data_IF_049978551397
#
_entry.id   IF_049978551397
#
_cell.length_a   1.000
_cell.length_b   1.000
_cell.length_c   1.000
_cell.angle_alpha   90.00
_cell.angle_beta   90.00
_cell.angle_gamma   90.00
#
_symmetry.space_group_name_H-M   'P 1'
#
loop_
_entity.id
_entity.type
_entity.pdbx_description
1 polymer ?
#
# COMPACT_ATOMS: atom_id res chain seq x y z
N UNK A 1 10.64 11.98 -3.42
CA UNK A 1 9.18 12.77 -3.02
C UNK A 1 8.15 12.72 -3.20
N UNK A 2 7.03 12.41 -2.95
CA UNK A 2 5.88 13.00 -3.53
C UNK A 2 4.99 14.34 -2.78
N UNK A 3 4.33 15.21 -3.33
CA UNK A 3 3.61 15.70 -2.70
C UNK A 3 2.01 16.41 -3.61
N UNK A 4 1.30 16.51 -2.85
CA UNK A 4 0.23 16.59 -3.30
C UNK A 4 -0.47 18.31 -2.80
N UNK A 5 -0.94 19.09 -3.78
CA UNK A 5 -1.55 20.53 -3.22
C UNK A 5 -2.86 20.65 -4.42
N UNK A 6 -4.20 20.30 -3.01
CA UNK A 6 -5.36 20.92 -3.10
C UNK A 6 -5.56 19.46 -4.15
N UNK A 7 -5.62 18.74 -4.05
CA UNK A 7 -6.20 17.27 -4.79
C UNK A 7 -7.47 17.50 -4.45
N UNK A 8 -8.29 17.35 -5.23
CA UNK A 8 -10.02 16.54 -4.77
C UNK A 8 -10.91 15.40 -6.23
N UNK A 9 -11.89 15.19 -5.68
CA UNK A 9 -12.23 14.12 -6.64
C UNK A 9 -13.46 14.24 -6.41
N UNK A 10 -14.51 14.76 -7.29
CA UNK A 10 -15.92 15.42 -7.31
C UNK A 10 -16.75 14.08 -6.51
N UNK A 11 -17.47 14.60 -5.03
CA UNK A 11 -18.23 13.77 -4.80
C UNK A 11 -17.63 12.61 -4.24
N UNK A 12 -16.50 12.54 -4.33
CA UNK A 12 -15.56 11.37 -3.91
C UNK A 12 -14.48 11.88 -2.50
N UNK A 13 -13.42 13.08 -3.01
CA UNK A 13 -12.41 13.56 -2.20
C UNK A 13 -12.65 15.00 -2.12
N UNK A 14 -12.45 15.39 -0.85
CA UNK A 14 -12.85 16.63 -0.73
C UNK A 14 -11.18 17.39 -0.74
N UNK A 15 -10.75 18.71 -1.02
CA UNK A 15 -9.54 18.95 -1.37
C UNK A 15 -8.44 18.72 0.13
N UNK A 16 -7.42 17.93 -0.17
CA UNK A 16 -6.04 17.36 0.63
C UNK A 16 -4.79 17.83 0.14
N UNK A 17 -4.17 18.16 0.83
CA UNK A 17 -3.04 18.57 1.02
C UNK A 17 -1.97 17.73 1.62
N UNK A 18 -0.69 17.05 1.31
CA UNK A 18 0.52 16.50 2.08
C UNK A 18 1.58 16.39 0.99
N UNK A 19 2.71 16.33 2.17
CA UNK A 19 4.23 15.39 1.88
C UNK A 19 4.50 14.32 2.09
N UNK A 20 4.96 13.59 0.93
CA UNK A 20 5.11 12.35 1.81
C UNK A 20 6.88 12.17 1.68
N UNK A 21 7.81 11.74 3.21
CA UNK A 21 8.99 12.11 2.82
C UNK A 21 9.59 10.07 2.33
N UNK A 22 10.87 10.50 1.96
CA UNK A 22 11.46 9.26 2.10
C UNK A 22 11.24 8.61 3.12
N UNK A 23 11.26 7.24 2.77
CA UNK A 23 11.19 6.05 4.39
C UNK A 23 10.24 6.19 4.63
N UNK A 24 9.14 6.75 4.16
CA UNK A 24 7.78 6.92 5.17
C UNK A 24 6.80 5.27 5.25
N UNK A 25 6.40 4.70 5.86
CA UNK A 25 5.05 3.74 6.46
C UNK A 25 3.97 4.21 6.59
N UNK A 26 3.19 4.95 5.75
CA UNK A 26 1.94 5.66 5.90
C UNK A 26 0.44 4.73 5.99
N UNK A 27 -0.08 4.52 6.92
CA UNK A 27 -1.36 3.88 6.99
C UNK A 27 -2.87 4.86 6.61
N UNK A 28 -3.27 4.59 5.63
CA UNK A 28 -4.23 5.30 5.39
C UNK A 28 -5.67 4.47 6.05
N UNK A 29 -6.35 5.47 7.02
CA UNK A 29 -7.57 4.41 7.85
C UNK A 29 -8.70 5.21 7.75
N UNK A 30 -10.17 4.59 7.51
CA UNK A 30 -11.22 5.11 8.24
C UNK A 30 -12.49 4.20 7.54
N UNK A 31 -13.33 4.52 8.20
CA UNK A 31 -14.80 3.66 7.78
C UNK A 31 -15.00 3.01 6.18
N UNK A 32 -15.78 1.87 5.97
CA UNK A 32 -16.05 1.69 4.53
C UNK A 32 -16.80 3.01 3.41
N UNK A 33 -16.26 3.27 2.52
CA UNK A 33 -16.51 4.45 1.91
C UNK A 33 -16.01 5.81 2.63
N UNK A 34 -15.66 5.79 3.25
CA UNK A 34 -14.70 6.94 3.39
C UNK A 34 -13.81 7.71 2.56
N UNK A 35 -13.21 7.17 1.28
CA UNK A 35 -12.64 7.34 0.23
C UNK A 35 -11.34 7.37 -0.23
N UNK A 36 -10.99 6.01 0.99
CA UNK A 36 -9.62 5.46 0.90
C UNK A 36 -8.98 5.18 -0.45
N UNK A 37 -9.39 4.29 -1.00
CA UNK A 37 -9.49 3.61 -2.86
C UNK A 37 -9.44 5.16 -3.67
N UNK A 38 -9.99 5.91 -3.64
CA UNK A 38 -10.25 7.13 -3.72
C UNK A 38 -8.76 7.94 -3.72
N UNK A 39 -8.32 8.58 -3.03
CA UNK A 39 -7.39 9.00 -2.59
C UNK A 39 -6.39 8.46 -3.25
N UNK A 40 -5.79 7.01 -2.51
CA UNK A 40 -4.88 6.40 -3.26
C UNK A 40 -4.55 6.40 -4.48
N UNK A 41 -5.75 5.81 -5.41
CA UNK A 41 -6.00 5.87 -6.83
C UNK A 41 -5.46 6.68 -7.57
N UNK A 42 -5.89 8.50 -6.61
CA UNK A 42 -5.57 9.64 -7.50
C UNK A 42 -3.92 10.09 -6.44
N UNK A 43 -3.48 9.59 -6.08
CA UNK A 43 -1.93 9.65 -5.77
C UNK A 43 -1.62 8.80 -6.45
N UNK A 44 -1.72 7.59 -6.65
CA UNK A 44 -0.98 6.63 -7.60
C UNK A 44 -0.93 7.19 -9.39
N UNK A 45 -1.50 8.21 -9.33
CA UNK A 45 -1.89 8.73 -10.85
C UNK A 45 -2.83 7.84 -11.53
N UNK A 46 -3.25 6.89 -10.91
CA UNK A 46 -4.38 6.39 -11.99
C UNK A 46 -6.05 6.64 -11.51
N UNK A 47 -6.13 7.66 -11.67
CA UNK A 47 -7.27 8.38 -11.78
C UNK A 47 -7.06 10.03 -11.90
N UNK A 48 -7.70 10.56 -12.33
CA UNK A 48 -7.98 12.62 -12.37
C UNK A 48 -8.54 12.59 -11.70
N UNK A 49 -8.33 14.35 -10.94
CA UNK A 49 -9.07 15.13 -10.56
C UNK A 49 -8.66 16.51 -10.59
N UNK A 50 -8.80 17.43 -9.51
CA UNK A 50 -8.45 18.82 -9.54
C UNK A 50 -7.20 18.76 -8.59
N UNK A 51 -6.68 19.79 -8.63
CA UNK A 51 -5.24 19.88 -7.99
C UNK A 51 -4.23 19.14 -8.38
N UNK A 52 -2.88 18.94 -8.17
CA UNK A 52 -1.67 18.54 -8.80
C UNK A 52 -0.98 17.46 -7.59
N UNK A 53 -0.82 16.29 -7.94
CA UNK A 53 0.28 15.48 -7.74
C UNK A 53 1.89 15.67 -8.09
N UNK A 54 2.52 15.64 -7.84
CA UNK A 54 4.07 15.85 -7.86
C UNK A 54 4.79 15.23 -7.30
N UNK A 55 5.56 14.07 -8.44
CA UNK A 55 6.59 13.17 -7.99
C UNK A 55 7.94 13.12 -8.54
N UNK A 56 8.68 13.32 -7.72
CA UNK A 56 10.26 14.16 -7.59
C UNK A 56 10.52 15.42 -8.50
N UNK A 57 9.03 16.64 -7.94
CA UNK A 57 9.00 17.81 -8.45
C UNK A 57 8.52 17.95 -9.80
N UNK A 58 8.20 16.74 -10.87
CA UNK A 58 7.41 16.62 -11.82
C UNK A 58 5.79 16.42 -11.72
N UNK A 59 4.94 16.97 -12.32
CA UNK A 59 3.43 16.70 -12.64
C UNK A 59 3.18 15.33 -12.55
N UNK A 60 2.51 14.40 -12.14
CA UNK A 60 2.25 13.09 -12.62
C UNK A 60 2.15 13.13 -13.51
N UNK A 61 0.65 13.34 -13.85
CA UNK A 61 -0.41 13.62 -15.31
C UNK A 61 0.77 13.90 -16.93
N UNK A 62 2.38 14.86 -16.53
CA UNK A 62 3.15 14.81 -17.50
C UNK A 62 4.45 13.74 -17.07
N UNK A 63 4.48 12.78 -16.32
CA UNK A 63 5.22 11.75 -16.57
C UNK A 63 4.25 10.94 -17.55
N UNK A 64 5.56 10.30 -18.51
CA UNK A 64 5.28 9.39 -19.42
C UNK A 64 4.67 8.26 -18.77
N UNK A 65 3.68 7.40 -19.31
CA UNK A 65 3.12 5.51 -18.31
C UNK A 65 4.12 4.59 -18.04
N UNK A 66 5.56 4.63 -18.89
CA UNK A 66 6.71 3.54 -18.60
C UNK A 66 7.83 4.35 -17.27
N UNK A 67 7.58 5.63 -17.17
CA UNK A 67 8.72 6.12 -16.28
C UNK A 67 7.83 6.67 -15.36
N UNK A 68 6.41 6.51 -15.37
CA UNK A 68 5.89 6.45 -13.88
C UNK A 68 5.88 5.33 -13.04
N UNK A 69 5.63 4.00 -14.30
CA UNK A 69 5.70 2.57 -13.29
C UNK A 69 7.05 2.08 -13.32
N UNK A 70 8.28 2.95 -13.57
CA UNK A 70 8.95 2.82 -12.64
C UNK A 70 9.47 3.51 -11.26
N UNK A 71 8.71 4.61 -11.39
CA UNK A 71 8.98 5.59 -10.11
C UNK A 71 8.09 5.09 -9.33
N UNK A 72 7.10 4.52 -9.48
CA UNK A 72 6.08 3.94 -8.57
C UNK A 72 5.00 2.58 -8.53
N UNK A 73 5.27 1.52 -7.81
CA UNK A 73 4.02 0.37 -7.69
C UNK A 73 2.29 0.57 -7.27
N UNK A 74 1.68 -0.24 -7.59
CA UNK A 74 0.37 -0.07 -7.41
C UNK A 74 -0.17 -1.32 -7.12
N UNK A 75 -0.80 -1.62 -6.05
CA UNK A 75 -1.45 -2.53 -6.11
C UNK A 75 -2.93 -2.32 -5.85
N UNK A 76 -4.06 -2.31 -6.64
CA UNK A 76 -5.35 -1.81 -6.64
C UNK A 76 -6.02 -3.11 -5.82
N UNK A 77 -7.15 -2.92 -5.28
CA UNK A 77 -8.11 -3.71 -4.81
C UNK A 77 -8.36 -4.81 -5.37
N UNK A 78 -9.09 -6.00 -4.55
CA UNK A 78 -8.75 -6.95 -5.17
C UNK A 78 -9.69 -7.30 -6.88
N UNK A 79 -8.60 -8.18 -7.71
CA UNK A 79 -9.03 -8.46 -9.00
C UNK A 79 -9.42 -10.20 -9.07
N UNK A 80 -10.21 -10.44 -9.84
CA UNK A 80 -10.16 -11.68 -10.01
C UNK A 80 -9.20 -12.18 -11.28
N UNK A 81 -8.31 -13.30 -11.29
CA UNK A 81 -7.34 -13.34 -12.18
C UNK A 81 -8.49 -14.09 -13.59
N UNK A 82 -8.26 -12.87 -14.29
CA UNK A 82 -8.91 -13.55 -15.80
C UNK A 82 -8.54 -14.35 -17.03
N UNK A 83 -7.20 -14.78 -16.50
CA UNK A 83 -5.75 -15.72 -17.59
C UNK A 83 -5.48 -16.64 -16.97
N UNK A 84 -5.34 -18.07 -17.76
CA UNK A 84 -4.75 -18.93 -17.66
C UNK A 84 -3.10 -19.28 -17.73
N UNK A 85 -2.58 -17.98 -17.37
CA UNK A 85 -0.77 -17.33 -17.29
C UNK A 85 -0.72 -18.32 -16.39
N UNK A 86 0.39 -19.39 -16.35
CA UNK A 86 1.23 -19.53 -14.89
C UNK A 86 1.64 -18.40 -14.36
N UNK A 87 2.00 -18.29 -12.93
CA UNK A 87 2.74 -17.57 -11.77
C UNK A 87 3.43 -16.88 -12.52
N UNK A 88 4.81 -17.99 -12.75
CA UNK A 88 6.43 -17.17 -13.42
C UNK A 88 5.99 -15.94 -14.27
N UNK A 89 5.23 -16.26 -15.37
CA UNK A 89 4.77 -15.76 -16.77
C UNK A 89 3.94 -13.91 -15.86
N UNK A 90 3.03 -14.17 -15.15
CA UNK A 90 2.28 -12.86 -14.29
C UNK A 90 3.44 -12.16 -13.78
N UNK A 91 4.67 -12.29 -12.67
CA UNK A 91 5.38 -12.03 -12.88
C UNK A 91 6.46 -11.38 -13.38
N UNK A 92 6.58 -12.00 -14.49
CA UNK A 92 7.22 -11.70 -15.55
C UNK A 92 6.81 -10.50 -16.54
N UNK A 93 5.54 -10.11 -16.22
CA UNK A 93 4.96 -8.79 -16.68
C UNK A 93 5.45 -7.65 -16.04
N UNK A 94 5.66 -7.48 -14.54
CA UNK A 94 6.26 -6.87 -13.70
C UNK A 94 7.84 -6.43 -13.99
N UNK A 95 8.14 -7.34 -14.68
CA UNK A 95 10.05 -7.25 -14.39
C UNK A 95 10.35 -6.00 -14.80
N UNK A 96 11.22 -5.09 -13.95
CA UNK A 96 12.12 -4.11 -14.67
C UNK A 96 12.81 -4.16 -16.08
N UNK A 97 12.33 -3.18 -17.13
CA UNK A 97 12.98 -3.39 -18.32
C UNK A 97 14.27 -3.60 -18.39
N UNK A 98 15.04 -2.66 -17.43
CA UNK A 98 16.37 -2.55 -17.31
C UNK A 98 17.00 -3.48 -15.86
N UNK A 99 16.44 -4.29 -15.46
CA UNK A 99 16.75 -4.93 -14.32
C UNK A 99 18.33 -6.25 -15.05
N UNK A 100 19.44 -6.74 -14.19
CA UNK A 100 20.34 -7.05 -14.31
C UNK A 100 19.31 -8.70 -14.10
N UNK A 101 19.69 -9.48 -15.06
CA UNK A 101 19.10 -10.72 -15.03
C UNK A 101 19.33 -11.69 -13.60
N UNK A 102 21.05 -11.38 -13.32
CA UNK A 102 21.24 -12.43 -12.38
C UNK A 102 20.12 -11.86 -11.07
N UNK A 103 20.72 -10.63 -10.77
CA UNK A 103 20.11 -9.69 -9.70
C UNK A 103 18.66 -10.09 -9.47
N UNK A 104 17.99 -9.55 -10.75
CA UNK A 104 16.42 -10.27 -11.01
C UNK A 104 15.59 -11.27 -10.75
N UNK A 105 16.62 -12.70 -11.04
CA UNK A 105 16.17 -14.10 -10.70
C UNK A 105 16.43 -14.23 -8.88
N UNK A 106 17.42 -13.23 -8.60
CA UNK A 106 17.87 -13.72 -7.25
C UNK A 106 16.45 -12.76 -6.23
N UNK A 107 16.18 -11.56 -6.94
CA UNK A 107 14.67 -10.80 -5.76
C UNK A 107 13.31 -11.54 -6.46
N UNK A 108 13.51 -12.28 -7.47
CA UNK A 108 11.83 -13.14 -7.71
C UNK A 108 11.56 -14.11 -6.96
N UNK A 109 13.69 -15.16 -6.82
CA UNK A 109 13.38 -16.16 -5.65
C UNK A 109 12.81 -15.69 -3.90
N UNK A 110 13.77 -14.62 -3.98
CA UNK A 110 13.81 -14.69 -2.44
C UNK A 110 11.77 -13.91 -2.03
N UNK A 111 11.30 -13.19 -2.93
CA UNK A 111 10.33 -12.67 -2.85
C UNK A 111 9.11 -13.78 -2.84
N UNK A 112 9.34 -14.77 -3.72
CA UNK A 112 8.39 -16.24 -3.67
C UNK A 112 8.73 -16.79 -2.41
N UNK A 113 10.31 -17.27 -1.80
CA UNK A 113 10.58 -18.02 -0.71
C UNK A 113 9.81 -17.10 0.19
N UNK A 114 10.09 -16.01 0.72
CA UNK A 114 8.83 -15.09 1.59
C UNK A 114 7.42 -15.04 1.22
N UNK A 115 7.14 -15.02 0.52
CA UNK A 115 5.44 -15.21 0.40
C UNK A 115 5.20 -16.82 -0.22
N UNK A 116 6.33 -17.72 0.09
CA UNK A 116 5.59 -19.51 0.37
C UNK A 116 4.88 -19.20 -1.71
N UNK A 117 5.99 -18.77 -2.56
CA UNK A 117 4.71 -18.71 -3.79
C UNK A 117 5.94 -19.64 -4.49
N UNK A 118 6.66 -20.37 -4.06
CA UNK A 118 8.32 -21.24 -4.81
C UNK A 118 7.92 -22.77 -5.31
N UNK A 119 6.81 -23.19 -5.00
CA UNK A 119 5.84 -24.52 -5.37
C UNK A 119 4.81 -23.85 -6.20
N UNK A 120 4.13 -23.05 -6.53
CA UNK A 120 3.21 -22.34 -7.20
C UNK A 120 3.49 -21.35 -8.90
N UNK A 121 5.08 -21.41 -8.91
CA UNK A 121 5.27 -20.80 -10.22
C UNK A 121 4.67 -21.41 -11.38
N UNK A 122 4.66 -22.28 -11.70
CA UNK A 122 3.97 -23.30 -12.71
C UNK A 122 2.94 -23.08 -12.64
N UNK A 123 1.99 -22.78 -12.03
CA UNK A 123 0.57 -22.73 -11.36
C UNK A 123 0.07 -21.83 -12.60
N UNK A 124 -1.39 -21.75 -13.18
CA UNK A 124 -2.06 -21.31 -13.69
C UNK A 124 -2.77 -20.33 -12.56
N UNK A 125 -2.39 -18.99 -13.27
CA UNK A 125 -2.88 -17.72 -12.08
C UNK A 125 -4.65 -18.47 -11.68
N UNK A 126 -5.44 -19.08 -12.37
CA UNK A 126 -6.66 -19.13 -12.15
C UNK A 126 -6.63 -19.94 -10.87
N UNK A 127 -6.10 -21.44 -10.68
CA UNK A 127 -6.02 -22.23 -9.76
C UNK A 127 -5.45 -21.84 -8.77
N UNK A 128 -5.50 -20.47 -8.23
CA UNK A 128 -4.65 -20.29 -6.92
C UNK A 128 -5.97 -20.05 -5.88
N UNK A 129 -5.80 -20.07 -5.00
CA UNK A 129 -6.80 -19.84 -3.74
C UNK A 129 -6.61 -18.11 -3.66
N UNK A 130 -7.82 -17.24 -3.25
CA UNK A 130 -7.53 -15.79 -3.18
C UNK A 130 -6.44 -14.91 -2.05
N UNK A 131 -5.98 -16.43 -1.19
CA UNK A 131 -4.82 -15.63 -0.61
C UNK A 131 -3.26 -15.91 -1.30
N UNK A 132 -3.75 -17.08 -1.93
CA UNK A 132 -2.31 -17.24 -2.85
C UNK A 132 -2.18 -16.29 -4.15
N UNK A 133 -3.25 -16.05 -4.74
CA UNK A 133 -3.33 -15.02 -5.81
C UNK A 133 -3.29 -13.26 -5.64
N UNK A 134 -3.29 -13.63 -3.87
CA UNK A 134 -3.51 -12.00 -3.34
C UNK A 134 -1.74 -12.08 -3.06
N UNK A 135 -0.71 -12.91 -2.70
CA UNK A 135 0.48 -13.06 -2.64
C UNK A 135 1.56 -13.14 -4.09
N UNK A 136 0.67 -13.49 -4.61
CA UNK A 136 0.89 -13.61 -6.25
C UNK A 136 1.19 -11.87 -6.56
N UNK A 137 0.34 -11.30 -6.73
CA UNK A 137 0.19 -9.60 -6.99
C UNK A 137 0.90 -9.37 -5.90
N UNK A 138 1.14 -8.91 -4.95
CA UNK A 138 2.21 -8.95 -4.17
C UNK A 138 3.89 -8.75 -4.39
N UNK A 139 3.84 -10.40 -4.85
CA UNK A 139 5.29 -10.52 -5.32
C UNK A 139 5.51 -9.20 -6.54
N UNK A 140 4.48 -9.55 -7.34
CA UNK A 140 4.70 -8.97 -8.87
C UNK A 140 4.31 -7.48 -8.48
N UNK A 141 4.22 -6.94 -7.65
CA UNK A 141 4.07 -4.80 -7.22
C UNK A 141 5.74 -5.28 -6.49
N UNK A 142 6.15 -5.82 -6.39
CA UNK A 142 7.48 -5.62 -5.33
C UNK A 142 8.32 -5.71 -6.19
N UNK A 143 8.14 -6.85 -7.16
CA UNK A 143 9.36 -6.71 -8.30
C UNK A 143 9.40 -5.69 -9.05
N UNK A 144 8.22 -4.93 -9.14
CA UNK A 144 8.82 -3.98 -10.16
C UNK A 144 9.28 -3.15 -9.49
N UNK A 145 9.18 -2.65 -7.91
CA UNK A 145 9.77 -1.58 -7.52
C UNK A 145 11.06 -1.75 -6.38
N UNK A 146 11.30 -3.46 -6.47
CA UNK A 146 12.29 -3.77 -5.30
C UNK A 146 13.49 -2.66 -5.97
N UNK A 147 14.25 -2.25 -4.99
CA UNK A 147 15.32 -1.54 -5.04
C UNK A 147 16.79 -2.51 -5.40
N UNK A 148 17.06 -3.17 -5.34
CA UNK A 148 18.36 -3.75 -6.08
C UNK A 148 17.61 -4.06 -7.80
N UNK A 149 16.57 -4.06 -8.25
CA UNK A 149 15.82 -4.22 -9.25
C UNK A 149 15.90 -3.11 -9.94
N UNK A 150 15.07 -2.42 -9.41
CA UNK A 150 14.39 -0.91 -10.05
C UNK A 150 14.87 0.51 -8.75
N UNK A 151 16.22 0.64 -9.05
CA UNK A 151 16.58 1.75 -8.19
C UNK A 151 15.98 3.21 -8.57
N UNK A 152 15.53 3.75 -9.21
CA UNK A 152 14.59 4.81 -9.28
C UNK A 152 12.89 4.58 -8.97
N UNK A 153 13.09 3.31 -7.88
CA UNK A 153 11.58 3.62 -7.57
C UNK A 153 11.55 4.39 -6.25
N UNK A 154 10.73 4.89 -5.77
CA UNK A 154 10.51 6.12 -5.13
C UNK A 154 9.02 5.43 -4.18
N UNK A 155 7.68 4.94 -4.53
CA UNK A 155 6.76 4.74 -4.19
C UNK A 155 6.13 3.44 -4.26
N UNK A 156 5.10 3.09 -3.44
CA UNK A 156 4.47 2.08 -3.43
C UNK A 156 2.96 2.29 -2.89
N UNK A 157 2.10 1.90 -3.54
CA UNK A 157 0.75 2.18 -3.11
C UNK A 157 -0.07 0.82 -2.91
N UNK A 158 -0.64 0.77 -1.92
CA UNK A 158 -0.80 -0.70 -1.51
C UNK A 158 -2.42 -0.26 -1.22
N UNK A 159 -3.49 -1.05 -2.26
CA UNK A 159 -4.79 -0.82 -1.47
C UNK A 159 -5.38 -2.08 -0.66
N UNK A 160 -5.70 -1.92 0.59
CA UNK A 160 -5.89 -3.41 0.94
C UNK A 160 -5.05 -4.96 0.92
N UNK A 161 -3.67 -4.13 1.37
CA UNK A 161 -2.93 -5.43 0.79
C UNK A 161 -2.94 -6.81 1.72
N UNK A 162 -3.25 -6.69 2.88
CA UNK A 162 -3.68 -7.65 3.95
C UNK A 162 -4.83 -8.49 4.16
N UNK A 163 -5.75 -8.21 3.19
CA UNK A 163 -6.77 -8.99 2.86
C UNK A 163 -6.85 -10.36 2.09
N UNK A 164 -7.18 -11.22 3.10
CA UNK A 164 -7.17 -12.69 2.65
C UNK A 164 -6.05 -13.17 3.06
N UNK A 165 -5.39 -12.98 3.52
CA UNK A 165 -4.06 -13.34 4.00
C UNK A 165 -3.67 -13.79 5.75
N UNK A 166 -3.64 -14.58 6.17
CA UNK A 166 -3.14 -15.44 7.50
C UNK A 166 -2.25 -14.38 8.12
N UNK A 167 -2.53 -14.71 9.46
CA UNK A 167 -1.62 -13.77 10.36
C UNK A 167 0.18 -14.29 10.07
N UNK A 168 0.85 -15.38 9.49
CA UNK A 168 1.81 -15.63 9.10
C UNK A 168 2.24 -14.96 7.50
N UNK A 169 1.57 -15.05 7.21
CA UNK A 169 1.24 -13.94 5.58
C UNK A 169 1.59 -12.33 5.53
N UNK A 170 0.79 -12.56 6.59
CA UNK A 170 0.58 -10.66 6.82
C UNK A 170 2.32 -10.24 7.59
N UNK A 171 2.74 -11.18 8.44
CA UNK A 171 4.28 -10.86 9.24
C UNK A 171 4.84 -10.55 7.87
N UNK A 172 5.14 -11.56 6.74
CA UNK A 172 5.87 -11.78 5.66
C UNK A 172 5.98 -10.33 4.73
N UNK A 173 4.34 -9.76 4.81
CA UNK A 173 4.14 -8.50 3.83
C UNK A 173 4.52 -7.99 4.69
N UNK A 174 4.89 -7.54 5.74
CA UNK A 174 4.91 -6.38 6.68
C UNK A 174 6.89 -6.36 6.79
N UNK A 175 7.35 -7.41 6.74
CA UNK A 175 8.65 -7.58 6.60
C UNK A 175 9.40 -6.69 5.44
N UNK A 176 8.88 -6.97 4.30
CA UNK A 176 9.10 -6.58 2.83
C UNK A 176 8.81 -4.81 2.77
N UNK A 177 7.49 -4.83 3.89
CA UNK A 177 7.34 -3.68 3.42
C UNK A 177 8.39 -2.43 4.04
N UNK A 178 8.78 -3.40 5.51
CA UNK A 178 9.89 -2.71 6.55
C UNK A 178 11.25 -2.42 5.75
N UNK A 179 11.53 -3.55 5.14
CA UNK A 179 12.66 -3.50 4.33
C UNK A 179 12.91 -2.27 3.25
N UNK A 180 11.81 -2.51 2.16
CA UNK A 180 11.86 -1.11 1.05
C UNK A 180 11.62 -0.02 1.60
N UNK A 181 11.02 -0.10 2.74
CA UNK A 181 10.35 1.48 3.59
C UNK A 181 12.39 1.78 4.30
N UNK A 182 13.55 0.87 4.88
CA UNK A 182 14.41 0.87 5.20
C UNK A 182 15.90 1.64 4.11
N UNK A 183 14.83 0.68 3.02
CA UNK A 183 16.00 1.06 1.97
C UNK A 183 15.55 2.36 1.16
N UNK A 184 14.89 3.52 2.11
CA UNK A 184 14.51 4.70 1.85
C UNK A 184 13.41 5.10 0.78
N UNK A 185 12.54 4.38 0.48
CA UNK A 185 11.34 4.21 -0.07
C UNK A 185 9.83 4.30 0.11
N UNK A 186 9.43 4.44 0.28
CA UNK A 186 7.60 5.06 1.02
C UNK A 186 6.73 4.23 0.36
N UNK A 187 6.17 3.80 1.25
CA UNK A 187 4.71 2.95 0.53
C UNK A 187 3.60 3.84 1.55
N UNK A 188 2.57 3.77 0.91
CA UNK A 188 0.86 4.37 0.78
C UNK A 188 -0.06 2.75 1.07
N UNK A 189 -0.69 2.48 2.24
CA UNK A 189 -1.56 1.57 2.65
C UNK A 189 -2.15 1.91 3.17
N UNK A 190 -3.58 1.31 2.27
CA UNK A 190 -4.84 1.36 2.93
C UNK A 190 -5.25 0.37 3.69
N UNK A 191 -5.77 0.57 5.33
CA UNK A 191 -5.75 -0.28 6.24
C UNK A 191 -7.34 -0.55 6.93
N UNK A 192 -7.90 -1.46 7.39
CA UNK A 192 -8.90 -1.90 8.13
C UNK A 192 -8.68 -2.27 9.93
N UNK A 193 -7.28 -2.45 10.19
CA UNK A 193 -7.27 -3.38 11.19
C UNK A 193 -6.61 -2.03 11.74
N UNK A 194 -7.08 -1.36 12.91
CA UNK A 194 -6.74 -0.30 13.77
C UNK A 194 -5.37 -0.77 14.43
N UNK A 195 -5.24 -2.02 15.37
CA UNK A 195 -4.24 -2.95 15.83
C UNK A 195 -3.26 -2.70 15.13
N UNK A 196 -3.43 -3.08 13.63
CA UNK A 196 -2.33 -3.28 12.79
C UNK A 196 -1.65 -1.84 12.42
N UNK A 197 -2.23 -1.18 12.26
CA UNK A 197 -1.81 0.11 12.02
C UNK A 197 -0.94 0.93 13.08
N UNK A 198 -1.90 0.56 14.11
CA UNK A 198 -1.07 1.56 15.37
C UNK A 198 0.16 0.56 16.08
N UNK A 199 0.62 -0.43 15.29
CA UNK A 199 1.90 -1.45 15.59
C UNK A 199 2.77 -0.68 14.49
N UNK A 200 2.48 -1.06 12.98
CA UNK A 200 3.57 -0.81 12.28
C UNK A 200 3.41 0.74 11.21
N UNK A 201 2.69 1.43 11.23
CA UNK A 201 2.17 2.79 10.90
C UNK A 201 3.40 3.94 11.19
N UNK A 202 3.62 4.61 10.52
CA UNK A 202 4.71 5.80 11.26
C UNK A 202 4.06 6.60 10.94
N UNK A 203 3.19 6.93 10.23
CA UNK A 203 2.08 8.21 10.16
C UNK A 203 1.27 7.22 9.71
N UNK A 204 -0.45 8.41 9.98
CA UNK A 204 -1.55 7.77 9.67
C UNK A 204 -2.42 9.19 8.91
N UNK A 205 -3.17 8.69 8.10
CA UNK A 205 -4.00 9.54 7.46
C UNK A 205 -5.19 9.03 7.74
N UNK A 206 -6.00 9.62 8.88
CA UNK A 206 -7.82 9.37 9.48
C UNK A 206 -8.51 9.85 8.21
N UNK A 207 -9.45 9.19 7.73
CA UNK A 207 -10.66 9.79 6.91
C UNK A 207 -11.85 9.02 7.32
N UNK A 208 -12.57 10.16 7.14
CA UNK A 208 -13.92 10.30 7.08
C UNK A 208 -15.13 11.20 6.50
N UNK A 209 -16.43 10.53 5.58
CA UNK A 209 -17.03 10.84 4.49
C UNK A 209 -16.04 11.59 3.91
N UNK A 210 -15.20 11.22 2.74
CA UNK A 210 -14.52 11.71 1.93
C UNK A 210 -13.39 13.10 2.01
N UNK A 211 -13.16 13.33 3.62
CA UNK A 211 -12.27 14.17 4.02
C UNK A 211 -10.96 13.14 4.59
N UNK A 212 -10.06 13.37 4.73
CA UNK A 212 -8.44 13.41 5.72
C UNK A 212 -8.64 14.27 7.00
N UNK A 213 -8.99 14.14 7.62
CA UNK A 213 -10.12 14.51 9.43
C UNK A 213 -8.00 14.49 10.10
N UNK A 214 -7.17 13.86 9.94
CA UNK A 214 -6.24 14.13 10.85
C UNK A 214 -5.20 13.49 9.75
N UNK A 215 -3.74 13.54 10.29
CA UNK A 215 -2.82 13.61 9.48
C UNK A 215 -1.96 13.62 10.55
N UNK A 216 -0.61 12.72 10.67
CA UNK A 216 0.40 12.94 12.03
C UNK A 216 1.32 11.72 11.89
N UNK A 217 2.00 11.47 12.89
CA UNK A 217 2.50 10.48 13.83
C UNK A 217 1.66 9.72 14.10
N UNK A 218 1.85 8.25 13.98
CA UNK A 218 0.88 7.13 14.64
C UNK A 218 0.29 7.81 15.87
N UNK A 219 1.08 8.32 16.61
CA UNK A 219 0.83 8.60 18.48
C UNK A 219 -0.37 9.15 18.41
N UNK A 220 -0.28 10.21 17.23
CA UNK A 220 -1.01 11.77 17.39
C UNK A 220 -2.21 11.59 16.54
N UNK A 221 -2.87 10.58 15.81
CA UNK A 221 -3.59 10.65 15.36
C UNK A 221 -4.27 9.32 15.80
N UNK A 222 -3.51 8.36 16.29
CA UNK A 222 -4.04 6.17 16.82
C UNK A 222 -4.50 6.91 18.25
N UNK A 223 -5.60 7.82 18.59
CA UNK A 223 -5.90 8.07 19.76
C UNK A 223 -7.59 8.22 19.92
N UNK A 224 -8.01 7.80 20.90
CA UNK A 224 -9.38 7.44 21.52
C UNK A 224 -10.84 8.02 20.70
N UNK A 225 -10.63 9.56 21.01
CA UNK A 225 -11.45 10.43 20.41
C UNK A 225 -11.51 10.61 18.92
N UNK A 226 -10.14 10.80 17.94
CA UNK A 226 -10.08 10.87 16.73
C UNK A 226 -10.78 9.50 16.27
N UNK A 227 -10.58 8.38 16.63
CA UNK A 227 -10.99 7.13 16.01
C UNK A 227 -12.62 7.21 16.43
N UNK A 228 -13.15 7.91 17.32
CA UNK A 228 -14.39 7.23 17.79
C UNK A 228 -15.31 9.08 17.02
N UNK A 229 -14.56 9.86 17.06
CA UNK A 229 -15.03 10.37 15.65
C UNK A 229 -15.04 10.46 14.18
N UNK A 230 -14.35 9.50 13.55
CA UNK A 230 -14.06 9.00 12.27
C UNK A 230 -14.96 8.06 12.19
N UNK A 231 -15.11 7.13 12.96
CA UNK A 231 -16.15 5.86 12.85
C UNK A 231 -17.40 5.71 13.68
N UNK A 232 -17.89 6.97 14.50
CA UNK A 232 -18.65 7.00 15.10
C UNK A 232 -18.97 5.94 16.00
N UNK A 233 -17.95 5.01 16.75
CA UNK A 233 -18.33 3.92 17.68
C UNK A 233 -16.78 4.50 18.69
N UNK A 234 -17.38 4.12 20.09
CA UNK A 234 -16.34 4.13 21.01
C UNK A 234 -15.59 3.21 21.35
N UNK A 235 -14.31 3.91 21.37
CA UNK A 235 -13.09 3.63 21.24
C UNK A 235 -12.18 3.63 22.41
N UNK A 236 -11.93 2.57 23.37
CA UNK A 236 -10.59 2.81 24.32
C UNK A 236 -9.24 2.59 23.73
N UNK A 237 -8.19 2.42 24.55
CA UNK A 237 -6.87 2.38 23.87
C UNK A 237 -6.28 2.00 25.67
N UNK A 238 -5.94 0.47 25.67
CA UNK A 238 -5.28 -0.12 26.72
C UNK A 238 -3.62 -0.58 26.68
N UNK A 239 -3.12 0.17 27.48
CA UNK A 239 -1.38 -0.82 27.60
C UNK A 239 -1.29 -2.07 28.30
N UNK A 240 -1.38 -2.95 27.07
CA UNK A 240 -1.25 -4.91 27.73
C UNK A 240 0.23 -4.99 27.21
N UNK A 241 1.05 -5.46 28.10
CA UNK A 241 2.59 -6.24 27.82
C UNK A 241 3.16 -5.26 27.23
N UNK A 242 3.20 -4.30 27.63
CA UNK A 242 4.18 -3.48 26.95
C UNK A 242 3.23 -2.34 25.55
N UNK A 243 2.81 -2.82 24.99
CA UNK A 243 2.30 -2.85 23.68
C UNK A 243 0.79 -1.71 24.20
N UNK A 244 0.51 -0.89 22.70
CA UNK A 244 -1.06 -0.34 23.06
C UNK A 244 -2.10 -1.20 22.23
N UNK A 245 -3.10 -1.39 22.83
CA UNK A 245 -4.45 -2.03 21.80
C UNK A 245 -6.01 -1.01 21.51
N UNK A 246 -6.06 -0.86 20.64
CA UNK A 246 -7.15 -0.18 20.49
C UNK A 246 -8.70 -0.90 20.59
N UNK A 247 -9.68 -1.10 21.19
CA UNK A 247 -10.84 -2.10 21.62
C UNK A 247 -12.07 -0.88 21.73
N UNK A 248 -13.23 -1.66 21.05
CA UNK A 248 -14.61 -1.06 20.58
C UNK A 248 -14.56 -1.00 22.55
N UNK A 249 -15.56 -0.20 22.85
CA UNK A 249 -16.53 -0.15 24.26
C UNK A 249 -17.97 -1.06 23.42
N UNK A 250 -17.98 -1.84 24.07
CA UNK A 250 -19.77 -2.52 23.81
C UNK A 250 -20.44 -1.26 24.97
N UNK A 251 -22.07 -1.01 24.37
CA UNK A 251 -22.70 -0.51 25.18
C UNK A 251 -23.73 -1.84 26.23
#
# INVERSE_FOLDING_TARGET
MLECRNIAVTERLHAFSTRIAPGSRIHLIGPNGAGKSTLLTRLAGMSRGVGDVLLAGQKLDEIPGPRLARLRGWLCQQLTPASLMPVFQYLSLHQPRNAEPAVLANVIASLCEVLHLSDKLARPVTHLSGGEWQRVRLAAVFVQVWPDVNPDSQLLFLDEPMNSLDVAQQQAVDQLISEFCAAGRSVVISDHDLNHTLHYAHQVWLMSAGCVIATGECSDVMVAEKLTAAYNVPFQIHAMAGRKWIMTVSH
#
